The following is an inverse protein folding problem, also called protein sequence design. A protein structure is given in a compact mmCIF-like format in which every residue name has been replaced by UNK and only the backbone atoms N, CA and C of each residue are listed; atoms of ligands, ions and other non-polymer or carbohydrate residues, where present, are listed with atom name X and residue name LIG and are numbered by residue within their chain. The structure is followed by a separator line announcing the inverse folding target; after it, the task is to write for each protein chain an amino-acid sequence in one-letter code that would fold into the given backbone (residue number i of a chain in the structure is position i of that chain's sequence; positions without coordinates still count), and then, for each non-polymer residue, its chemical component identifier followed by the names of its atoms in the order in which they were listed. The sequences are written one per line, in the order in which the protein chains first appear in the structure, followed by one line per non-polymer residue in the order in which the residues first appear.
data_IF_639805743385
#
_entry.id   IF_639805743385
#
_cell.length_a   1.000
_cell.length_b   1.000
_cell.length_c   1.000
_cell.angle_alpha   90.00
_cell.angle_beta   90.00
_cell.angle_gamma   90.00
#
_symmetry.space_group_name_H-M   'P 1'
#
loop_
_entity.id
_entity.type
_entity.pdbx_description
1 polymer ?
#
# COMPACT_ATOMS: atom_id res chain seq x y z
N UNK A 1 -8.01 -5.37 14.79
CA UNK A 1 -9.31 -5.52 13.85
C UNK A 1 -8.46 -5.06 12.41
N UNK A 2 -8.50 -6.12 11.17
CA UNK A 2 -8.46 -5.66 10.10
C UNK A 2 -9.86 -5.21 9.28
N UNK A 3 -9.12 -3.52 8.94
CA UNK A 3 -10.31 -2.80 8.19
C UNK A 3 -10.46 -3.38 7.10
N UNK A 4 -11.77 -4.24 6.96
CA UNK A 4 -11.54 -4.39 5.13
C UNK A 4 -11.94 -3.53 4.37
N UNK A 5 -11.78 -3.54 3.33
CA UNK A 5 -11.69 -2.45 2.39
C UNK A 5 -13.31 -2.93 1.49
N UNK A 6 -14.27 -2.32 0.90
CA UNK A 6 -15.27 -2.96 -0.21
C UNK A 6 -15.56 -3.92 -1.38
N UNK A 7 -13.98 -3.34 -1.57
CA UNK A 7 -13.09 -3.64 -3.13
C UNK A 7 -12.15 -4.79 -3.19
N UNK A 8 -12.31 -5.81 -2.14
CA UNK A 8 -11.52 -7.20 -2.21
C UNK A 8 -10.27 -7.16 -1.45
N UNK A 9 -9.76 -6.27 -0.94
CA UNK A 9 -8.68 -5.58 -0.04
C UNK A 9 -8.41 -5.50 1.25
N UNK A 10 -7.22 -5.44 2.12
CA UNK A 10 -7.58 -5.36 3.66
C UNK A 10 -6.07 -4.51 3.78
N UNK A 11 -6.31 -3.44 4.68
CA UNK A 11 -5.46 -2.67 4.87
C UNK A 11 -4.29 -3.27 6.08
N UNK A 12 -2.92 -3.45 5.72
CA UNK A 12 -2.37 -3.77 6.44
C UNK A 12 -1.36 -3.31 7.23
N UNK A 13 -0.49 -2.89 8.18
CA UNK A 13 0.59 -2.61 8.07
C UNK A 13 2.03 -2.70 7.91
N UNK A 14 2.53 -2.40 7.74
CA UNK A 14 4.10 -1.97 6.91
C UNK A 14 5.11 -3.83 7.70
N UNK A 15 5.00 -3.75 8.31
CA UNK A 15 5.71 -4.94 9.23
C UNK A 15 5.41 -6.28 8.26
N UNK A 16 3.69 -6.10 8.25
CA UNK A 16 3.31 -7.48 7.37
C UNK A 16 3.18 -7.04 6.13
N UNK A 17 3.22 -5.83 5.27
CA UNK A 17 3.11 -5.62 4.08
C UNK A 17 4.97 -6.36 3.82
N UNK A 18 5.64 -5.65 4.46
CA UNK A 18 7.43 -6.18 4.39
C UNK A 18 7.78 -7.62 4.60
N UNK A 19 6.59 -8.24 5.61
CA UNK A 19 6.96 -9.87 5.17
C UNK A 19 6.44 -10.27 4.21
N UNK A 20 5.24 -10.10 3.57
CA UNK A 20 4.36 -10.47 2.56
C UNK A 20 5.14 -10.49 1.19
N UNK A 21 5.98 -9.31 0.89
CA UNK A 21 6.85 -8.81 -0.30
C UNK A 21 7.92 -9.48 -0.17
N UNK A 22 8.25 -9.98 0.80
CA UNK A 22 9.97 -10.44 0.97
C UNK A 22 9.23 -12.20 0.53
N UNK A 23 8.09 -12.49 1.06
CA UNK A 23 7.77 -14.04 0.64
C UNK A 23 7.12 -14.22 -0.98
N UNK A 24 7.32 -13.01 -1.86
CA UNK A 24 6.79 -12.83 -3.53
C UNK A 24 5.70 -12.81 -3.57
N UNK A 25 4.58 -12.16 -2.28
CA UNK A 25 3.57 -12.08 -2.30
C UNK A 25 3.42 -10.69 -2.95
N UNK A 26 2.11 -10.32 -3.54
CA UNK A 26 1.69 -8.84 -4.13
C UNK A 26 1.33 -8.20 -2.96
N UNK A 27 1.94 -6.73 -3.20
CA UNK A 27 1.61 -6.26 -1.59
C UNK A 27 1.36 -4.38 -2.51
N UNK A 28 0.39 -3.80 -2.73
CA UNK A 28 -0.21 -2.92 -3.12
C UNK A 28 -0.07 -1.30 -2.02
N UNK A 29 0.22 -0.27 -2.98
CA UNK A 29 0.46 1.22 -1.99
C UNK A 29 0.24 2.17 -2.46
N UNK A 30 -0.76 3.13 -1.30
CA UNK A 30 -1.37 4.16 -1.60
C UNK A 30 -0.87 5.16 -0.89
N UNK A 31 -1.00 6.87 -1.01
CA UNK A 31 -0.93 7.42 0.21
C UNK A 31 -1.60 7.25 1.20
N UNK A 32 -1.76 7.47 2.26
CA UNK A 32 -2.76 7.23 3.71
C UNK A 32 -4.10 7.77 3.60
N UNK A 33 -3.83 9.25 3.11
CA UNK A 33 -5.31 10.00 3.38
C UNK A 33 -6.29 9.47 1.86
N UNK A 34 -5.39 8.56 0.60
CA UNK A 34 -5.99 8.36 -0.06
C UNK A 34 -7.10 7.07 -0.18
N UNK A 35 -8.02 7.18 -0.24
CA UNK A 35 -9.16 5.93 -0.08
C UNK A 35 -8.96 4.82 -1.21
N UNK A 36 -8.61 3.74 -0.67
CA UNK A 36 -7.90 2.79 -1.66
C UNK A 36 -9.28 2.21 -2.37
N UNK A 37 -10.54 2.72 -1.82
CA UNK A 37 -11.75 2.06 -2.27
C UNK A 37 -12.43 3.14 -3.58
N UNK A 38 -11.95 4.02 -4.06
CA UNK A 38 -12.06 5.21 -5.02
C UNK A 38 -11.69 4.89 -6.17
N UNK A 39 -12.40 4.87 -6.95
CA UNK A 39 -12.14 4.16 -8.62
C UNK A 39 -11.42 5.30 -9.20
N UNK A 40 -11.02 5.95 -8.91
CA UNK A 40 -10.35 7.50 -9.32
C UNK A 40 -8.91 7.11 -8.78
N UNK A 41 -8.79 6.52 -7.80
CA UNK A 41 -7.40 6.27 -7.04
C UNK A 41 -6.30 5.36 -7.70
N UNK A 42 -5.27 5.74 -8.47
CA UNK A 42 -4.46 4.97 -8.86
C UNK A 42 -3.29 4.42 -7.47
N UNK A 43 -3.49 3.22 -6.79
CA UNK A 43 -2.83 2.41 -6.47
C UNK A 43 -1.51 1.92 -6.82
N UNK A 44 -0.42 2.06 -6.19
CA UNK A 44 0.30 1.18 -7.23
C UNK A 44 0.86 -0.47 -6.70
N UNK A 45 1.88 -1.45 -6.98
CA UNK A 45 1.83 -2.35 -6.35
C UNK A 45 3.43 -2.32 -6.30
N UNK A 46 4.20 -3.06 -5.35
CA UNK A 46 5.02 -2.97 -5.13
C UNK A 46 5.84 -4.08 -5.57
N UNK A 47 7.11 -3.91 -6.56
CA UNK A 47 7.70 -4.92 -7.19
C UNK A 47 8.34 -5.66 -6.46
N UNK A 48 8.18 -7.06 -6.57
CA UNK A 48 8.88 -8.20 -5.76
C UNK A 48 10.22 -8.17 -5.81
N UNK A 49 10.89 -7.67 -7.12
CA UNK A 49 12.71 -7.98 -7.28
C UNK A 49 13.01 -6.44 -6.92
N UNK A 50 11.99 -5.54 -6.16
CA UNK A 50 12.43 -4.02 -6.14
C UNK A 50 12.62 -4.36 -4.67
N UNK A 51 13.81 -3.42 -3.75
CA UNK A 51 13.64 -3.49 -1.89
C UNK A 51 12.41 -2.55 -1.48
N UNK A 52 11.85 -3.63 -0.73
CA UNK A 52 11.05 -2.95 -0.20
C UNK A 52 10.72 -1.14 0.68
N UNK A 53 11.95 -1.57 1.47
CA UNK A 53 12.47 0.15 1.95
C UNK A 53 12.60 1.03 1.19
N UNK A 54 13.15 0.72 0.27
CA UNK A 54 13.96 2.03 -0.78
C UNK A 54 12.40 2.33 -1.76
N UNK A 55 11.23 1.14 -1.88
CA UNK A 55 10.79 1.86 -2.84
C UNK A 55 9.24 2.43 -2.11
N UNK A 56 9.39 2.33 -0.83
CA UNK A 56 8.58 2.74 0.07
C UNK A 56 8.57 4.24 0.34
N UNK A 57 10.27 4.22 0.57
CA UNK A 57 10.53 5.80 0.93
C UNK A 57 10.59 6.52 -0.69
N UNK A 58 10.76 6.17 -2.13
CA UNK A 58 10.81 7.02 -2.97
C UNK A 58 9.33 7.20 -2.66
N UNK A 59 8.27 5.98 -2.69
CA UNK A 59 6.90 6.20 -3.28
C UNK A 59 6.66 6.83 -2.33
N UNK A 60 6.87 7.64 -0.78
CA UNK A 60 6.59 8.45 0.26
C UNK A 60 7.06 10.49 -0.28
N UNK A 61 7.91 10.05 -1.21
CA UNK A 61 8.43 11.38 -1.16
C UNK A 61 7.94 11.57 -2.48
N UNK A 62 7.53 11.24 -3.48
CA UNK A 62 6.57 11.42 -4.46
C UNK A 62 6.11 11.36 -5.14
N UNK A 63 4.83 11.15 -3.42
CA UNK A 63 3.22 10.48 -3.72
C UNK A 63 2.65 10.98 -2.42
N UNK A 64 3.72 11.25 -1.81
CA UNK A 64 2.85 11.46 -0.23
C UNK A 64 3.39 12.47 -0.04
N UNK A 65 3.05 13.83 -0.95
CA UNK A 65 3.37 15.43 -0.59
C UNK A 65 3.12 16.00 -0.28
N UNK A 66 1.85 16.08 0.92
CA UNK A 66 0.83 16.98 1.67
C UNK A 66 -0.23 16.58 2.09
N UNK A 67 -0.64 16.80 3.18
CA UNK A 67 -1.84 16.52 4.13
C UNK A 67 -2.85 16.04 3.56
N UNK A 68 -3.47 16.07 2.17
CA UNK A 68 -4.57 16.15 1.28
C UNK A 68 -4.29 14.90 0.72
N UNK A 69 -3.25 13.92 0.57
CA UNK A 69 -2.76 13.28 -0.14
C UNK A 69 -2.30 11.93 1.38
N UNK A 70 -1.87 12.41 2.33
CA UNK A 70 -1.09 11.90 3.40
C UNK A 70 0.32 12.13 3.39
N UNK A 71 1.33 12.36 4.47
CA UNK A 71 2.55 12.26 4.39
C UNK A 71 3.15 10.71 3.89
N UNK A 72 2.28 9.43 4.85
CA UNK A 72 2.75 8.25 4.84
C UNK A 72 2.21 7.49 3.99
N UNK A 73 2.73 6.53 3.57
CA UNK A 73 1.75 5.35 2.59
C UNK A 73 1.06 4.29 3.73
N UNK A 74 0.24 3.87 2.86
CA UNK A 74 -0.67 2.90 3.43
C UNK A 74 -0.20 1.48 2.29
N UNK A 75 -0.86 0.33 3.09
CA UNK A 75 -0.29 -1.15 2.19
C UNK A 75 -1.75 -1.75 2.84
N UNK A 76 -1.60 -2.61 1.43
CA UNK A 76 -3.31 -3.00 1.31
C UNK A 76 -2.37 -4.61 0.49
N UNK A 77 -3.11 -5.49 1.27
CA UNK A 77 -3.20 -7.21 0.29
C UNK A 77 -4.86 -7.32 -0.06
N UNK A 78 -4.78 -8.40 -1.06
CA UNK A 78 -6.24 -8.64 -2.05
C UNK A 78 -6.60 -9.62 -0.36
N UNK A 79 -8.06 -9.47 -0.23
CA UNK A 79 -8.43 -10.26 0.14
C UNK A 79 -8.17 -12.18 -0.46
N UNK A 80 -7.51 -13.00 -0.05
CA UNK A 80 -7.93 -14.14 -0.17
C UNK A 80 -9.08 -14.69 -0.09
N UNK A 81 -9.66 -15.77 -1.35
CA UNK A 81 -10.88 -15.98 -1.22
C UNK A 81 -11.18 -17.13 -0.64
#
# INVERSE_FOLDING_TARGET
MLRHCDYGFTRISKPIARKLHKQGREVYISPCNMRFENPWVKYGVIPVDENFDRFVNYFEIYSCTNKTTGEYAAFYTKLEE
#
